data_IF_173302218732
#
_entry.id   IF_173302218732
#
_cell.length_a   1.000
_cell.length_b   1.000
_cell.length_c   1.000
_cell.angle_alpha   90.00
_cell.angle_beta   90.00
_cell.angle_gamma   90.00
#
_symmetry.space_group_name_H-M   'P 1'
#
loop_
_entity.id
_entity.type
_entity.pdbx_description
1 polymer ?
#
# COMPACT_ATOMS: atom_id res chain seq x y z
N UNK A 1 -14.04 9.89 -13.37
CA UNK A 1 -13.20 9.85 -12.13
C UNK A 1 -13.83 10.02 -11.03
N UNK A 2 -14.93 11.50 -10.66
CA UNK A 2 -15.86 11.66 -9.60
C UNK A 2 -16.78 10.45 -9.53
N UNK A 3 -17.64 10.16 -10.42
CA UNK A 3 -18.55 8.78 -10.18
C UNK A 3 -17.85 7.49 -9.55
N UNK A 4 -16.90 7.33 -10.44
CA UNK A 4 -15.50 6.09 -9.94
C UNK A 4 -15.03 6.24 -8.22
N UNK A 5 -14.84 6.90 -8.06
CA UNK A 5 -14.72 7.40 -6.35
C UNK A 5 -15.28 7.47 -5.85
N UNK A 6 -16.91 8.27 -6.14
CA UNK A 6 -17.71 7.86 -4.87
C UNK A 6 -18.43 6.43 -4.85
N UNK A 7 -18.62 5.80 -6.06
CA UNK A 7 -18.63 4.45 -5.85
C UNK A 7 -17.98 3.57 -5.12
N UNK A 8 -16.80 3.79 -5.41
CA UNK A 8 -15.80 3.06 -4.41
C UNK A 8 -15.46 2.97 -2.99
N UNK A 9 -14.97 4.58 -2.61
CA UNK A 9 -15.40 5.09 -1.46
C UNK A 9 -16.68 4.69 -0.93
N UNK A 10 -17.96 4.59 -1.21
CA UNK A 10 -18.91 3.83 -0.66
C UNK A 10 -18.92 2.45 -0.21
N UNK A 11 -18.53 2.19 -1.52
CA UNK A 11 -18.60 0.47 -1.38
C UNK A 11 -17.55 0.06 -0.19
N UNK A 12 -16.56 1.06 0.27
CA UNK A 12 -15.29 0.91 1.04
C UNK A 12 -15.68 0.97 2.25
N UNK A 13 -16.81 1.79 2.22
CA UNK A 13 -17.49 2.22 3.75
C UNK A 13 -17.98 1.05 3.93
N UNK A 14 -19.13 0.85 2.81
CA UNK A 14 -19.63 -1.06 2.84
C UNK A 14 -18.93 -1.59 3.43
N UNK A 15 -18.02 -2.23 2.81
CA UNK A 15 -17.08 -3.35 2.91
C UNK A 15 -16.03 -3.54 4.17
N UNK A 16 -16.05 -1.83 5.00
CA UNK A 16 -15.30 -1.84 5.85
C UNK A 16 -16.60 -2.29 7.59
N UNK A 17 -17.62 -1.71 6.65
CA UNK A 17 -18.76 -2.10 7.88
C UNK A 17 -18.99 -3.70 8.01
N UNK A 18 -18.87 -4.27 6.80
CA UNK A 18 -19.22 -5.45 6.86
C UNK A 18 -18.44 -6.40 7.54
N UNK A 19 -17.01 -6.11 7.16
CA UNK A 19 -15.96 -6.45 7.67
C UNK A 19 -15.68 -6.99 9.11
N UNK A 20 -16.18 -5.65 10.04
CA UNK A 20 -16.27 -5.51 11.25
C UNK A 20 -17.53 -5.90 11.47
N UNK A 21 -19.16 -6.08 11.16
CA UNK A 21 -20.07 -6.33 11.79
C UNK A 21 -19.68 -7.81 11.80
N UNK A 22 -19.40 -8.51 11.02
CA UNK A 22 -19.91 -10.01 10.57
C UNK A 22 -18.51 -10.88 10.25
N UNK A 23 -17.28 -10.18 9.73
CA UNK A 23 -16.10 -10.55 10.37
C UNK A 23 -16.04 -12.28 9.73
N UNK A 24 -16.31 -12.37 8.23
CA UNK A 24 -16.79 -13.27 7.40
C UNK A 24 -15.06 -13.60 6.37
N UNK A 25 -15.09 -14.72 5.73
CA UNK A 25 -14.06 -14.67 4.58
C UNK A 25 -14.85 -13.93 3.63
N UNK A 26 -15.69 -13.54 2.92
CA UNK A 26 -16.81 -13.20 2.10
C UNK A 26 -16.14 -11.56 2.23
N UNK A 27 -16.58 -11.35 3.61
CA UNK A 27 -16.23 -9.80 3.91
C UNK A 27 -14.91 -9.34 3.64
N UNK A 28 -14.09 -9.98 3.86
CA UNK A 28 -12.28 -10.32 3.68
C UNK A 28 -11.65 -10.20 2.37
N UNK A 29 -12.19 -10.72 1.65
CA UNK A 29 -12.07 -10.78 0.21
C UNK A 29 -12.79 -9.42 -0.40
N UNK A 30 -13.84 -9.31 -0.51
CA UNK A 30 -14.73 -8.17 -0.68
C UNK A 30 -14.00 -6.73 -0.29
N UNK A 31 -13.98 -6.66 1.31
CA UNK A 31 -12.73 -5.51 1.38
C UNK A 31 -12.12 -5.13 0.67
N UNK A 32 -10.86 -6.29 1.05
CA UNK A 32 -9.67 -6.47 0.16
C UNK A 32 -9.65 -5.55 -1.12
N UNK A 33 -10.40 -6.69 -2.05
CA UNK A 33 -10.77 -5.75 -3.15
C UNK A 33 -10.70 -4.81 -3.55
N UNK A 34 -11.67 -4.38 -2.42
CA UNK A 34 -11.94 -2.23 -2.98
C UNK A 34 -11.35 -1.71 -2.00
N UNK A 35 -10.03 -2.31 -1.44
CA UNK A 35 -9.49 -1.06 -0.75
C UNK A 35 -8.12 -1.44 -2.35
N UNK A 36 -8.04 -2.38 -2.84
CA UNK A 36 -6.80 -2.42 -4.07
C UNK A 36 -7.32 -1.05 -4.61
N UNK A 37 -8.56 -0.85 -5.12
CA UNK A 37 -9.21 -0.07 -5.79
C UNK A 37 -8.81 1.43 -5.60
N UNK A 38 -8.71 1.84 -3.87
CA UNK A 38 -8.62 2.98 -3.68
C UNK A 38 -7.07 3.24 -3.67
N UNK A 39 -6.03 2.32 -3.57
CA UNK A 39 -4.88 2.14 -4.31
C UNK A 39 -4.19 2.38 -5.58
N UNK A 40 -4.99 2.12 -6.59
CA UNK A 40 -4.52 1.73 -7.56
C UNK A 40 -5.42 2.86 -8.83
N UNK A 41 -6.84 3.40 -8.04
CA UNK A 41 -7.91 4.32 -8.98
C UNK A 41 -8.21 5.18 -8.27
N UNK A 42 -7.78 5.75 -7.70
CA UNK A 42 -7.87 7.33 -6.16
C UNK A 42 -6.80 8.05 -5.81
N UNK A 43 -5.85 7.07 -5.38
CA UNK A 43 -5.07 7.69 -4.80
C UNK A 43 -3.59 7.63 -5.53
N UNK A 44 -3.57 6.68 -6.16
CA UNK A 44 -2.01 7.05 -7.63
C UNK A 44 -2.43 7.74 -8.19
N UNK A 45 -3.76 8.41 -8.86
CA UNK A 45 -4.10 9.41 -9.49
C UNK A 45 -3.55 10.81 -9.05
N UNK A 46 -4.12 10.77 -7.90
CA UNK A 46 -4.32 12.11 -6.95
C UNK A 46 -2.82 12.57 -6.47
N UNK A 47 -1.92 11.27 -6.31
CA UNK A 47 -0.14 11.25 -5.78
C UNK A 47 0.31 11.96 -6.75
N UNK A 48 0.24 11.67 -8.19
CA UNK A 48 0.68 11.80 -9.45
C UNK A 48 -0.08 13.28 -9.96
N UNK A 49 -1.20 13.95 -9.72
CA UNK A 49 -1.61 14.88 -9.60
C UNK A 49 -2.24 15.13 -11.18
N UNK A 50 -2.55 14.01 -11.08
CA UNK A 50 -3.31 13.41 -12.65
C UNK A 50 -4.70 13.36 -12.53
N UNK A 51 -5.33 13.00 -11.40
CA UNK A 51 -7.02 12.67 -10.69
C UNK A 51 -7.95 13.79 -11.20
N UNK A 52 -7.53 15.34 -11.53
CA UNK A 52 -7.77 16.57 -11.14
C UNK A 52 -7.43 17.47 -11.66
N UNK A 53 -7.95 18.56 -12.77
CA UNK A 53 -7.77 20.38 -12.79
C UNK A 53 -7.07 21.13 -11.83
N UNK A 54 -8.10 20.80 -10.65
CA UNK A 54 -8.11 21.19 -9.35
C UNK A 54 -6.83 20.51 -8.42
N UNK A 55 -6.32 21.49 -8.18
CA UNK A 55 -5.15 21.00 -7.46
C UNK A 55 -5.61 20.24 -6.14
N UNK A 56 -6.16 21.12 -5.27
CA UNK A 56 -6.79 20.62 -3.77
C UNK A 56 -7.40 18.60 -3.87
N UNK A 57 -8.03 18.80 -5.34
CA UNK A 57 -8.99 17.43 -5.05
C UNK A 57 -8.18 16.35 -5.34
N UNK A 58 -6.64 16.98 -6.13
CA UNK A 58 -5.61 15.89 -6.21
C UNK A 58 -5.11 15.47 -4.96
N UNK A 59 -4.52 16.45 -3.97
CA UNK A 59 -4.13 16.51 -2.76
C UNK A 59 -5.05 15.37 -1.52
N UNK A 60 -6.29 15.58 -2.10
CA UNK A 60 -7.85 14.72 -0.95
C UNK A 60 -7.81 13.49 -1.84
N UNK A 61 -7.69 13.20 -3.01
CA UNK A 61 -7.75 12.17 -3.87
C UNK A 61 -6.15 10.97 -3.58
N UNK A 62 -5.01 11.75 -3.55
CA UNK A 62 -3.72 11.53 -3.15
C UNK A 62 -3.92 10.81 -1.38
N UNK A 63 -4.19 11.77 -0.89
CA UNK A 63 -4.57 11.27 1.06
C UNK A 63 -5.81 10.88 1.36
N UNK A 64 -6.29 9.86 0.15
CA UNK A 64 -6.97 8.70 0.50
C UNK A 64 -6.22 7.51 0.45
N UNK A 65 -5.10 7.48 0.46
CA UNK A 65 -4.09 6.31 0.91
C UNK A 65 -4.03 5.86 2.60
N UNK A 66 -4.14 7.07 3.38
CA UNK A 66 -4.10 7.03 5.02
C UNK A 66 -5.23 6.59 4.90
N UNK A 67 -6.29 5.57 4.04
CA UNK A 67 -7.64 5.18 4.63
C UNK A 67 -6.68 3.60 4.45
N UNK A 68 -5.99 3.40 4.10
CA UNK A 68 -5.31 2.00 3.74
C UNK A 68 -3.74 2.09 4.74
N UNK A 69 -3.74 2.79 5.63
CA UNK A 69 -2.89 2.44 6.77
C UNK A 69 -1.09 3.04 6.00
N UNK A 70 -1.35 3.69 5.06
CA UNK A 70 -0.24 3.63 4.52
C UNK A 70 -0.13 5.64 4.40
N UNK A 71 1.11 6.45 4.10
CA UNK A 71 1.45 7.74 3.89
C UNK A 71 0.97 8.36 2.18
N UNK A 72 0.39 9.53 2.18
CA UNK A 72 0.69 9.70 0.71
C UNK A 72 1.70 10.57 0.69
N UNK A 73 2.02 11.21 1.82
CA UNK A 73 3.82 12.36 1.78
C UNK A 73 5.00 11.22 1.89
N UNK A 74 4.59 10.10 2.04
CA UNK A 74 6.09 8.57 2.34
C UNK A 74 6.09 8.63 0.45
N UNK A 75 4.54 7.88 0.09
CA UNK A 75 4.11 7.40 -1.01
C UNK A 75 4.58 8.66 -1.92
N UNK A 76 4.68 9.97 -2.26
CA UNK A 76 5.10 11.04 -3.24
C UNK A 76 6.41 10.64 -3.22
N UNK A 77 7.14 10.57 -1.94
CA UNK A 77 8.89 10.25 -1.84
C UNK A 77 9.38 9.17 -2.67
N UNK A 78 8.48 8.00 -2.08
CA UNK A 78 9.49 6.81 -2.34
C UNK A 78 9.20 6.52 -4.29
N UNK A 79 7.47 7.01 -4.22
CA UNK A 79 7.10 6.45 -6.07
C UNK A 79 7.42 7.77 -6.68
N UNK A 80 6.82 9.17 -6.55
CA UNK A 80 7.01 9.72 -7.52
C UNK A 80 8.28 10.21 -7.44
N UNK A 81 9.38 10.71 -6.65
CA UNK A 81 10.40 11.22 -6.65
C UNK A 81 11.50 10.32 -6.58
N UNK A 82 11.21 9.18 -6.33
CA UNK A 82 11.73 7.64 -5.92
C UNK A 82 11.79 7.41 -7.22
N UNK A 83 11.04 6.07 -7.51
CA UNK A 83 10.85 5.19 -8.92
C UNK A 83 10.41 6.21 -10.47
N UNK A 84 9.89 7.30 -10.33
CA UNK A 84 9.26 7.74 -11.49
C UNK A 84 10.39 8.75 -11.54
N UNK A 85 11.38 9.23 -10.95
CA UNK A 85 12.60 10.05 -10.96
C UNK A 85 13.96 9.29 -11.58
N UNK A 86 14.20 7.78 -11.78
CA UNK A 86 14.81 7.61 -11.86
C UNK A 86 14.63 6.20 -12.70
N UNK A 87 13.30 5.72 -12.99
CA UNK A 87 13.12 4.48 -13.46
C UNK A 87 13.73 3.50 -13.69
N UNK A 88 14.06 1.80 -13.45
CA UNK A 88 15.13 1.21 -13.35
C UNK A 88 16.29 1.02 -13.13
N UNK A 89 17.08 2.59 -12.00
CA UNK A 89 18.04 2.81 -12.37
C UNK A 89 18.60 2.17 -11.17
N UNK A 90 19.62 1.23 -11.33
CA UNK A 90 19.92 -0.03 -10.15
C UNK A 90 20.23 0.77 -8.98
N UNK A 91 21.21 1.79 -8.82
CA UNK A 91 21.42 2.17 -7.16
C UNK A 91 20.43 3.37 -6.89
N UNK A 92 19.12 3.60 -7.93
CA UNK A 92 18.62 5.14 -7.61
C UNK A 92 17.09 4.57 -7.78
N UNK A 93 16.71 3.55 -7.92
CA UNK A 93 15.32 3.72 -7.74
C UNK A 93 15.07 2.09 -6.53
N UNK A 94 14.33 2.14 -5.68
CA UNK A 94 14.09 0.75 -4.98
C UNK A 94 13.21 0.42 -5.30
N UNK A 95 12.39 0.40 -6.17
CA UNK A 95 11.34 -0.58 -6.55
C UNK A 95 11.74 -2.24 -6.90
N UNK A 96 12.44 -2.18 -7.30
CA UNK A 96 13.26 -3.53 -7.57
C UNK A 96 14.10 -4.24 -6.45
N UNK A 97 14.35 -3.11 -5.44
CA UNK A 97 15.04 -3.93 -4.60
C UNK A 97 14.10 -4.35 -3.16
N UNK A 98 12.89 -3.52 -3.07
CA UNK A 98 11.76 -4.32 -1.85
C UNK A 98 11.28 -5.42 -2.22
N UNK A 99 11.10 -6.12 -2.98
CA UNK A 99 10.78 -7.42 -3.51
C UNK A 99 12.38 -8.53 -3.56
N UNK A 100 13.20 -8.32 -3.65
CA UNK A 100 14.60 -8.82 -3.64
C UNK A 100 14.88 -9.43 -2.29
N UNK A 101 14.94 -10.48 -2.16
CA UNK A 101 15.71 -11.60 -2.93
C UNK A 101 14.67 -12.34 -3.51
N UNK A 102 12.86 -12.51 -3.30
CA UNK A 102 12.09 -13.31 -3.55
C UNK A 102 11.80 -13.17 -5.35
N UNK A 103 11.69 -11.45 -5.37
CA UNK A 103 11.51 -11.39 -7.19
C UNK A 103 12.51 -10.29 -7.22
N UNK A 104 13.22 -10.53 -8.72
CA UNK A 104 13.77 -10.05 -9.46
C UNK A 104 13.56 -9.55 -10.43
N UNK A 105 13.60 -7.80 -10.87
CA UNK A 105 13.02 -7.22 -11.93
C UNK A 105 13.90 -6.50 -12.45
N UNK A 106 15.30 -6.58 -12.06
CA UNK A 106 16.37 -6.02 -12.18
C UNK A 106 17.80 -7.14 -13.32
N UNK A 107 17.94 -6.28 -14.08
CA UNK A 107 19.16 -7.29 -14.30
C UNK A 107 21.36 -7.36 -14.07
N UNK A 108 20.98 -6.28 -13.29
CA UNK A 108 21.70 -6.02 -12.52
C UNK A 108 22.15 -6.96 -11.10
N UNK A 109 20.86 -7.36 -10.53
CA UNK A 109 20.74 -7.81 -8.99
C UNK A 109 21.33 -9.38 -9.36
N UNK A 110 21.61 -10.12 -8.84
CA UNK A 110 21.88 -11.83 -8.64
C UNK A 110 21.15 -12.60 -8.88
N UNK A 111 21.25 -13.08 -10.04
CA UNK A 111 20.23 -14.08 -10.47
C UNK A 111 20.21 -15.72 -9.63
N UNK A 112 18.94 -15.59 -8.69
CA UNK A 112 18.85 -16.86 -7.81
C UNK A 112 18.61 -17.97 -8.62
N UNK A 113 18.30 -19.44 -7.98
CA UNK A 113 17.98 -20.08 -9.31
C UNK A 113 16.31 -20.42 -9.31
N UNK A 114 15.90 -20.08 -8.28
CA UNK A 114 14.36 -19.91 -7.86
C UNK A 114 13.86 -19.11 -8.56
N UNK A 115 14.32 -17.56 -9.37
CA UNK A 115 13.74 -16.58 -10.14
C UNK A 115 13.68 -16.87 -11.56
N UNK A 116 13.99 -18.41 -12.01
CA UNK A 116 13.20 -19.08 -13.00
C UNK A 116 12.28 -19.54 -13.38
N UNK A 117 11.25 -19.62 -11.82
CA UNK A 117 9.87 -19.62 -11.43
C UNK A 117 8.98 -18.46 -10.65
N UNK A 118 9.82 -17.46 -10.91
CA UNK A 118 8.84 -16.41 -10.65
C UNK A 118 8.12 -15.55 -11.15
N UNK A 119 7.52 -16.08 -12.32
CA UNK A 119 6.47 -16.21 -12.83
C UNK A 119 5.12 -16.97 -11.96
N UNK A 120 5.34 -18.05 -11.62
CA UNK A 120 4.44 -18.68 -10.60
C UNK A 120 4.26 -18.08 -9.21
N UNK A 121 5.26 -17.95 -8.40
CA UNK A 121 5.07 -17.60 -7.14
C UNK A 121 4.95 -15.96 -7.10
N UNK A 122 5.29 -15.29 -8.29
CA UNK A 122 5.19 -14.02 -7.75
C UNK A 122 3.77 -13.38 -7.54
N UNK A 123 2.57 -13.78 -7.98
CA UNK A 123 1.22 -13.12 -7.90
C UNK A 123 1.35 -13.36 -6.01
N UNK A 124 1.64 -15.10 -5.54
CA UNK A 124 1.50 -15.09 -4.19
C UNK A 124 2.30 -14.32 -3.17
N UNK A 125 3.74 -14.05 -3.37
CA UNK A 125 4.74 -13.19 -2.95
C UNK A 125 3.92 -11.55 -2.85
N UNK A 126 3.32 -11.07 -3.70
CA UNK A 126 2.79 -9.81 -4.17
C UNK A 126 1.24 -9.66 -3.21
N UNK A 127 1.09 -10.92 -3.22
CA UNK A 127 -0.29 -10.82 -2.32
C UNK A 127 -0.19 -10.26 -0.59
N UNK A 128 1.16 -10.39 -0.35
CA UNK A 128 2.05 -10.03 0.97
C UNK A 128 1.97 -8.49 0.70
N UNK A 129 2.56 -7.52 -0.64
CA UNK A 129 2.87 -6.52 -0.88
C UNK A 129 2.64 -5.57 -0.03
N UNK A 130 1.29 -5.41 0.59
CA UNK A 130 0.60 -4.45 1.77
C UNK A 130 1.50 -4.69 2.69
N UNK A 131 1.98 -5.71 3.59
CA UNK A 131 2.82 -5.44 4.72
C UNK A 131 3.75 -4.58 4.59
N UNK A 132 4.57 -4.67 3.32
CA UNK A 132 6.26 -4.22 2.86
C UNK A 132 5.39 -2.78 2.86
N UNK A 133 4.76 -2.16 2.58
CA UNK A 133 3.85 -1.03 2.60
C UNK A 133 3.68 -0.57 3.97
N UNK A 134 3.23 -0.85 4.32
CA UNK A 134 2.47 -0.90 5.74
C UNK A 134 3.96 -0.54 6.60
N UNK A 135 4.83 -1.55 6.82
CA UNK A 135 5.52 -0.89 7.93
C UNK A 135 7.31 -1.13 7.16
N UNK A 136 7.10 -1.12 6.23
CA UNK A 136 8.13 -0.59 5.30
C UNK A 136 8.57 0.60 4.91
N UNK A 137 8.06 1.04 4.89
CA UNK A 137 7.61 3.25 5.05
C UNK A 137 8.85 3.71 5.80
N UNK A 138 9.23 3.14 6.83
CA UNK A 138 10.56 4.11 7.80
C UNK A 138 11.42 3.67 7.09
N UNK A 139 11.82 2.41 6.44
CA UNK A 139 13.26 1.96 5.64
C UNK A 139 12.98 3.00 4.53
N UNK A 140 11.95 3.07 3.46
CA UNK A 140 11.77 3.26 2.74
C UNK A 140 12.46 5.47 2.98
N UNK A 141 12.11 5.78 3.94
CA UNK A 141 12.48 7.16 4.31
C UNK A 141 14.25 7.50 4.59
N UNK A 142 14.64 6.19 5.45
CA UNK A 142 15.88 6.27 5.76
C UNK A 142 17.03 5.91 4.50
N UNK A 143 16.49 4.86 3.39
CA UNK A 143 17.10 4.48 2.50
C UNK A 143 17.45 5.90 1.55
N UNK A 144 16.35 6.54 1.36
CA UNK A 144 16.34 8.01 0.78
C UNK A 144 17.05 9.20 1.09
N UNK A 145 17.26 8.77 2.22
CA UNK A 145 18.28 9.86 3.26
C UNK A 145 19.65 9.58 3.22
N UNK A 146 20.38 8.38 2.94
CA UNK A 146 21.29 7.80 2.48
C UNK A 146 21.81 7.99 1.15
N UNK A 147 20.85 9.05 -0.05
CA UNK A 147 21.71 9.37 -1.07
C UNK A 147 21.19 10.80 -1.37
N UNK A 148 22.44 11.69 -0.89
CA UNK A 148 23.00 12.88 -0.72
C UNK A 148 21.64 13.73 -1.89
N UNK A 149 21.67 13.11 -3.44
CA UNK A 149 20.82 13.61 -4.68
C UNK A 149 19.35 13.45 -4.49
N UNK A 150 18.90 12.60 -3.04
CA UNK A 150 17.45 12.08 -3.28
C UNK A 150 17.10 12.60 -1.58
N UNK A 151 18.26 12.92 -0.76
CA UNK A 151 17.36 13.61 0.32
C UNK A 151 16.37 14.44 0.09
N UNK A 152 15.47 14.26 0.70
CA UNK A 152 14.52 15.64 1.09
C UNK A 152 13.89 16.06 2.48
N UNK A 153 13.31 17.18 2.54
CA UNK A 153 12.89 17.05 4.31
C UNK A 153 11.11 16.03 4.03
N UNK A 154 11.36 15.25 4.75
CA UNK A 154 10.01 14.60 5.20
C UNK A 154 9.81 15.36 6.67
N UNK A 155 8.88 15.94 7.30
CA UNK A 155 8.77 16.85 8.57
C UNK A 155 8.39 15.90 9.50
N UNK A 156 8.80 16.32 10.73
CA UNK A 156 8.40 15.61 11.91
C UNK A 156 6.84 14.93 12.26
N UNK A 157 6.56 16.07 12.27
CA UNK A 157 4.59 15.97 11.22
C UNK A 157 3.88 14.75 10.62
N UNK A 158 4.86 14.84 9.24
CA UNK A 158 4.35 13.99 8.70
C UNK A 158 4.89 12.18 8.90
N UNK A 159 6.42 12.12 9.84
CA UNK A 159 6.38 10.88 10.46
C UNK A 159 5.21 10.56 11.48
N UNK A 160 5.21 11.55 12.55
CA UNK A 160 3.93 11.36 13.46
C UNK A 160 2.41 10.99 12.80
N UNK A 161 2.12 12.16 11.94
CA UNK A 161 1.02 11.41 11.01
C UNK A 161 1.12 10.08 10.95
N UNK A 162 1.41 9.57 10.08
CA UNK A 162 1.77 8.43 9.22
C UNK A 162 2.13 7.70 11.14
N UNK A 163 2.63 7.47 11.91
CA UNK A 163 2.74 6.44 13.19
C UNK A 163 1.19 6.77 13.35
N UNK A 164 0.77 7.85 13.22
CA UNK A 164 -0.78 7.71 14.34
C UNK A 164 -1.40 6.83 13.05
N UNK A 165 -1.91 7.09 12.04
CA UNK A 165 -2.42 6.66 10.81
C UNK A 165 -2.42 4.80 10.79
N UNK A 166 -0.79 4.81 10.80
CA UNK A 166 -0.82 2.66 11.29
C UNK A 166 -1.34 2.51 12.48
N UNK A 167 -1.48 3.38 13.53
CA UNK A 167 -1.66 2.70 15.11
C UNK A 167 -3.03 2.29 15.06
N UNK A 168 -3.88 3.45 14.43
CA UNK A 168 -5.26 4.07 14.35
C UNK A 168 -5.71 2.61 12.98
N UNK A 169 -5.25 2.60 12.34
CA UNK A 169 -5.53 1.47 11.09
C UNK A 169 -5.47 -0.12 11.49
N UNK A 170 -4.39 -0.02 12.07
CA UNK A 170 -4.11 -1.73 12.84
C UNK A 170 -4.96 -1.82 14.35
N UNK A 171 -5.54 -0.37 15.25
CA UNK A 171 -6.41 -0.91 16.46
C UNK A 171 -8.08 -0.70 15.16
N UNK A 172 -8.43 -0.58 14.10
CA UNK A 172 -9.06 -0.44 13.76
C UNK A 172 -9.50 -1.73 12.90
N UNK A 173 -8.33 -1.86 12.03
CA UNK A 173 -8.96 -3.42 10.74
C UNK A 173 -8.15 -4.77 11.61
N UNK A 174 -7.78 -4.58 13.02
CA UNK A 174 -6.92 -6.15 13.36
C UNK A 174 -7.60 -6.00 14.98
N UNK A 175 -6.94 -5.13 16.09
CA UNK A 175 -7.08 -5.62 17.35
C UNK A 175 -8.69 -5.09 17.66
N UNK A 176 -9.27 -4.32 17.24
CA UNK A 176 -11.12 -3.80 17.38
C UNK A 176 -11.62 -5.42 17.34
N UNK A 177 -11.82 -5.66 15.92
CA UNK A 177 -12.29 -7.21 15.30
C UNK A 177 -11.76 -8.40 16.04
N UNK A 178 -10.89 -8.54 16.39
CA UNK A 178 -10.42 -9.26 17.38
C UNK A 178 -10.73 -9.80 18.75
N UNK A 179 -10.98 -8.34 19.66
CA UNK A 179 -11.97 -7.95 20.26
C UNK A 179 -13.29 -8.57 20.59
N UNK A 180 -13.70 -8.41 19.00
CA UNK A 180 -15.27 -8.49 19.33
C UNK A 180 -15.06 -9.74 18.56
N UNK A 181 -14.88 -10.58 17.81
CA UNK A 181 -15.04 -11.60 17.52
C UNK A 181 -13.87 -13.05 17.76
N UNK A 182 -12.44 -12.72 18.88
CA UNK A 182 -12.16 -13.25 19.59
C UNK A 182 -10.98 -14.29 17.88
N UNK A 183 -9.43 -14.01 18.57
CA UNK A 183 -8.48 -14.27 17.92
C UNK A 183 -7.99 -15.23 17.07
N UNK A 184 -8.56 -16.83 17.01
CA UNK A 184 -8.80 -17.35 16.27
C UNK A 184 -9.27 -17.41 14.35
N UNK A 185 -10.68 -17.46 14.72
CA UNK A 185 -11.37 -17.01 13.80
C UNK A 185 -10.27 -15.59 13.03
N UNK A 186 -10.51 -14.71 13.76
CA UNK A 186 -9.85 -13.17 13.19
C UNK A 186 -9.21 -13.19 12.41
N UNK A 187 -7.61 -13.63 13.29
CA UNK A 187 -6.66 -13.74 12.25
C UNK A 187 -6.67 -14.16 11.22
N UNK A 188 -7.42 -15.22 10.72
CA UNK A 188 -7.46 -15.93 9.38
C UNK A 188 -7.79 -15.12 8.13
N UNK A 189 -8.93 -14.24 9.14
CA UNK A 189 -10.00 -13.13 8.19
C UNK A 189 -8.87 -12.00 7.73
N UNK A 190 -8.30 -11.56 8.78
CA UNK A 190 -7.53 -10.84 8.62
C UNK A 190 -6.39 -10.80 7.46
N UNK A 191 -5.76 -12.00 7.69
CA UNK A 191 -4.60 -12.29 6.93
C UNK A 191 -5.07 -12.50 5.24
N UNK A 192 -6.48 -13.17 5.00
CA UNK A 192 -6.87 -13.48 3.71
C UNK A 192 -7.16 -11.77 3.21
N UNK A 193 -7.74 -10.61 4.52
CA UNK A 193 -7.50 -9.48 3.62
C UNK A 193 -6.65 -8.53 3.22
N UNK A 194 -6.03 -9.18 4.22
CA UNK A 194 -4.14 -8.37 3.46
C UNK A 194 -3.85 -8.40 2.54
N UNK A 195 -4.02 -10.59 2.27
CA UNK A 195 -3.45 -11.09 1.02
C UNK A 195 -4.68 -11.07 -0.26
N UNK A 196 -5.73 -10.36 0.13
CA UNK A 196 -6.15 -9.91 -1.26
C UNK A 196 -6.38 -8.52 -1.46
N UNK A 197 -6.23 -7.58 -0.54
CA UNK A 197 -6.05 -6.35 -0.82
C UNK A 197 -4.52 -6.10 -1.16
N UNK A 198 -3.36 -6.64 -1.04
CA UNK A 198 -2.30 -6.63 -1.81
C UNK A 198 -2.11 -7.08 -3.02
N UNK A 199 -3.28 -8.51 -3.74
CA UNK A 199 -2.70 -8.79 -4.59
C UNK A 199 -3.68 -7.71 -5.56
N UNK A 200 -4.45 -7.23 -5.31
CA UNK A 200 -5.22 -6.17 -6.09
C UNK A 200 -4.54 -5.36 -6.36
N UNK A 201 -3.03 -4.53 -5.82
CA UNK A 201 -2.65 -3.68 -6.52
C UNK A 201 -2.43 -3.94 -8.00
N UNK A 202 -2.34 -4.75 -8.52
CA UNK A 202 -1.35 -5.57 -9.33
C UNK A 202 -1.91 -5.76 -10.45
N UNK A 203 -3.16 -5.35 -10.95
CA UNK A 203 -4.12 -6.24 -11.98
C UNK A 203 -4.91 -4.64 -12.43
#
# INVERSE_FOLDING_TARGET
>A
MYIKTACVLVLWVLGAYYYFAYNTYMSAIVFGLISGQIGVNIMHDGNHMAYSNIKWFNTISGASLELLGTSCVIYKRSHDFGHHGCVNHLELDRAFDTTFPLLRFHKGLPRLSYHKWQWIYGPIVYSFVNFGDMFGQYDEISWLSNYPVRRGFISIKALTSRTCVAIAWIFLYFLLPVYIHGYTHMYSVWLLFMMVFGHSYIW
#
